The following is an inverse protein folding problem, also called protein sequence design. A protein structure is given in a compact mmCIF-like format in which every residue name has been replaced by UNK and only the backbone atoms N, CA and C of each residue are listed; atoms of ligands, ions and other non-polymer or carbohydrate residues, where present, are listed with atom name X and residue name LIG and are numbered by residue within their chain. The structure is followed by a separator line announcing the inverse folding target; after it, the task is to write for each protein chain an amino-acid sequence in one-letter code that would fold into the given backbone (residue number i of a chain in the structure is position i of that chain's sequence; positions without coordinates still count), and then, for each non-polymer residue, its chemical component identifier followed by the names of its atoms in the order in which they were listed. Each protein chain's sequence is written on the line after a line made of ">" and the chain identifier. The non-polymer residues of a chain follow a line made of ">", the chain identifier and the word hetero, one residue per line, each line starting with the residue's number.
data_IF_581367899656
#
_entry.id   IF_581367899656
#
_cell.length_a   1.000
_cell.length_b   1.000
_cell.length_c   1.000
_cell.angle_alpha   90.00
_cell.angle_beta   90.00
_cell.angle_gamma   90.00
#
_symmetry.space_group_name_H-M   'P 1'
#
loop_
_entity.id
_entity.type
_entity.pdbx_description
1 polymer ?
#
# COMPACT_ATOMS: atom_id res chain seq x y z
N UNK A 1 -35.82 -33.72 -11.14
CA UNK A 1 -34.51 -33.45 -9.80
C UNK A 1 -33.98 -32.33 -9.81
N UNK A 2 -34.56 -31.83 -8.44
CA UNK A 2 -34.30 -30.20 -8.44
C UNK A 2 -32.88 -30.24 -8.09
N UNK A 3 -31.97 -29.19 -9.19
CA UNK A 3 -30.65 -29.05 -8.57
C UNK A 3 -30.77 -27.39 -7.49
N UNK A 4 -30.61 -28.02 -6.28
CA UNK A 4 -29.98 -26.58 -5.29
C UNK A 4 -28.90 -26.05 -6.02
N UNK A 5 -28.97 -24.90 -6.00
CA UNK A 5 -27.83 -24.31 -6.49
C UNK A 5 -27.40 -23.58 -5.09
N UNK A 6 -26.27 -24.63 -4.86
CA UNK A 6 -25.73 -23.87 -3.21
C UNK A 6 -24.59 -22.60 -4.23
N UNK A 7 -25.42 -21.49 -3.66
CA UNK A 7 -25.43 -19.81 -3.38
C UNK A 7 -23.29 -20.02 -2.78
N UNK A 8 -22.48 -19.97 -3.54
CA UNK A 8 -21.04 -20.07 -3.04
C UNK A 8 -21.08 -18.26 -2.23
N UNK A 9 -21.03 -18.50 -1.03
CA UNK A 9 -20.80 -17.38 -0.28
C UNK A 9 -19.42 -17.11 -0.17
N UNK A 10 -18.78 -16.24 -1.62
CA UNK A 10 -17.36 -15.94 -1.86
C UNK A 10 -16.96 -15.25 -0.93
N UNK A 11 -15.76 -15.41 -0.11
CA UNK A 11 -14.93 -14.51 1.27
C UNK A 11 -15.54 -13.78 -0.05
N UNK A 12 -15.82 -12.06 1.06
CA UNK A 12 -15.32 -11.00 0.69
C UNK A 12 -13.85 -10.88 0.98
N UNK A 13 -13.01 -10.85 -0.10
CA UNK A 13 -11.60 -9.78 0.63
C UNK A 13 -12.22 -8.83 1.58
N UNK A 14 -11.77 -9.53 3.05
CA UNK A 14 -11.49 -8.23 4.12
C UNK A 14 -11.40 -7.13 3.76
N UNK A 15 -12.44 -6.28 3.61
CA UNK A 15 -12.24 -4.78 3.72
C UNK A 15 -11.34 -4.20 4.79
N UNK A 16 -10.04 -4.28 4.23
CA UNK A 16 -8.87 -3.98 5.19
C UNK A 16 -9.51 -2.49 5.91
N UNK A 17 -9.62 -2.99 7.43
CA UNK A 17 -10.33 -1.96 8.27
C UNK A 17 -9.39 -0.27 7.46
N UNK A 18 -10.34 0.31 7.01
CA UNK A 18 -10.14 1.55 5.73
C UNK A 18 -8.87 2.21 6.75
N UNK A 19 -7.84 2.13 6.30
CA UNK A 19 -6.49 2.95 6.19
C UNK A 19 -7.09 4.05 5.70
N UNK A 20 -6.47 5.33 6.22
CA UNK A 20 -6.53 6.77 5.61
C UNK A 20 -6.77 7.09 4.33
N UNK A 21 -7.81 7.39 3.81
CA UNK A 21 -7.69 7.44 2.40
C UNK A 21 -8.87 8.09 1.72
N UNK A 22 -9.22 7.59 0.03
CA UNK A 22 -10.93 8.22 -0.33
C UNK A 22 -11.02 7.14 -1.26
N UNK A 23 -12.24 6.84 -1.46
CA UNK A 23 -13.02 6.38 -2.77
C UNK A 23 -12.79 7.34 -3.67
N UNK A 24 -13.10 6.72 -5.10
CA UNK A 24 -13.30 7.59 -6.23
C UNK A 24 -14.33 6.97 -7.29
N UNK A 25 -14.91 7.52 -7.67
CA UNK A 25 -15.65 6.92 -9.10
C UNK A 25 -15.56 7.42 -9.95
N UNK A 26 -16.05 6.95 -11.25
CA UNK A 26 -15.86 8.08 -12.92
C UNK A 26 -17.17 7.59 -13.68
N UNK A 27 -17.29 8.93 -13.74
CA UNK A 27 -18.38 9.26 -14.52
C UNK A 27 -18.73 8.30 -16.13
N UNK A 28 -18.32 8.05 -16.99
CA UNK A 28 -17.75 7.68 -18.32
C UNK A 28 -16.67 6.41 -18.55
N UNK A 29 -16.98 5.36 -18.13
CA UNK A 29 -15.96 4.36 -17.84
C UNK A 29 -16.47 3.28 -18.95
N UNK A 30 -15.79 2.90 -20.19
CA UNK A 30 -15.72 2.13 -21.22
C UNK A 30 -16.64 0.86 -20.78
N UNK A 31 -17.93 0.33 -21.47
CA UNK A 31 -18.43 -1.01 -21.63
C UNK A 31 -17.55 -1.88 -20.93
N UNK A 32 -16.38 -2.55 -21.83
CA UNK A 32 -15.60 -3.39 -21.38
C UNK A 32 -14.45 -3.19 -20.15
N UNK A 33 -14.69 -2.04 -19.09
CA UNK A 33 -13.62 -1.64 -18.46
C UNK A 33 -12.22 -1.05 -19.03
N UNK A 34 -11.38 -0.43 -18.19
CA UNK A 34 -10.40 0.24 -18.69
C UNK A 34 -9.51 -1.25 -18.98
N UNK A 35 -8.33 -0.63 -20.05
CA UNK A 35 -7.45 -1.54 -20.08
C UNK A 35 -5.49 -0.56 -19.40
N UNK A 36 -6.24 0.42 -19.39
CA UNK A 36 -4.63 1.15 -18.57
C UNK A 36 -5.58 2.15 -17.68
N UNK A 37 -4.66 2.12 -16.18
CA UNK A 37 -5.08 3.20 -15.45
C UNK A 37 -3.84 3.45 -15.01
N UNK A 38 -4.03 4.78 -14.46
CA UNK A 38 -2.75 5.72 -13.89
C UNK A 38 -3.51 6.34 -12.22
N UNK A 39 -2.09 6.24 -11.72
CA UNK A 39 -2.25 7.19 -10.39
C UNK A 39 -0.60 8.39 -10.33
N UNK A 40 -1.27 9.48 -9.75
CA UNK A 40 0.65 9.84 -9.12
C UNK A 40 0.42 9.52 -7.99
N UNK A 41 1.79 9.58 -7.31
CA UNK A 41 1.45 10.11 -5.82
C UNK A 41 3.38 10.32 -5.58
N UNK A 42 3.06 11.29 -4.64
CA UNK A 42 4.25 12.19 -3.77
C UNK A 42 4.67 11.93 -2.95
N UNK A 43 5.68 11.56 -2.39
CA UNK A 43 5.83 11.34 -0.85
C UNK A 43 7.10 12.73 -0.37
N UNK A 44 5.97 13.55 0.61
CA UNK A 44 6.92 14.48 1.53
C UNK A 44 8.22 13.74 1.74
N UNK A 45 9.00 15.13 1.93
CA UNK A 45 10.55 14.57 2.21
C UNK A 45 10.27 14.78 3.87
N UNK A 46 10.01 15.11 4.88
CA UNK A 46 9.33 15.10 5.84
C UNK A 46 8.92 13.59 6.28
N UNK A 47 8.64 13.49 5.81
CA UNK A 47 7.99 11.73 5.74
C UNK A 47 8.93 11.31 6.71
N UNK A 48 9.03 10.55 7.74
CA UNK A 48 10.37 9.97 8.23
C UNK A 48 10.38 8.70 7.52
N UNK A 49 11.83 8.20 7.10
CA UNK A 49 12.86 7.55 6.35
C UNK A 49 12.91 6.12 7.10
N UNK A 50 11.68 5.67 8.35
CA UNK A 50 12.01 4.81 8.95
C UNK A 50 10.65 4.06 9.14
N UNK A 51 9.67 4.53 8.18
CA UNK A 51 7.94 4.26 8.66
C UNK A 51 7.91 2.71 7.69
N UNK A 52 6.84 2.06 8.71
CA UNK A 52 5.75 1.01 8.14
C UNK A 52 4.95 1.50 7.55
N UNK A 53 5.03 2.78 6.57
CA UNK A 53 4.12 3.05 5.56
C UNK A 53 4.13 2.48 4.26
N UNK A 54 2.61 2.50 4.07
CA UNK A 54 2.24 1.94 2.74
C UNK A 54 1.42 2.73 1.97
N UNK A 55 2.00 3.96 0.79
CA UNK A 55 1.09 4.53 0.40
C UNK A 55 0.88 4.08 -0.92
N UNK A 56 -0.70 3.56 -1.34
CA UNK A 56 -1.36 3.08 -2.33
C UNK A 56 -2.35 3.66 -3.04
N UNK A 57 -2.60 2.89 -4.14
CA UNK A 57 -3.97 2.95 -5.21
C UNK A 57 -4.10 1.74 -5.31
N UNK A 58 -5.28 1.01 -4.86
CA UNK A 58 -5.89 -0.14 -5.26
C UNK A 58 -7.15 0.45 -5.86
N UNK A 59 -7.17 -1.03 -6.97
CA UNK A 59 -7.86 -0.83 -8.10
C UNK A 59 -8.97 -2.09 -8.26
N UNK A 60 -10.23 -1.87 -8.69
CA UNK A 60 -11.13 -3.41 -8.82
C UNK A 60 -11.31 -3.64 -10.06
N UNK A 61 -10.80 -5.00 -10.49
CA UNK A 61 -11.41 -5.79 -11.56
C UNK A 61 -13.06 -5.87 -11.81
N UNK A 62 -13.41 -6.11 -12.36
CA UNK A 62 -15.06 -5.91 -12.79
C UNK A 62 -15.56 -7.24 -11.92
N UNK A 63 -15.08 -8.11 -11.42
CA UNK A 63 -15.39 -9.18 -10.54
C UNK A 63 -14.96 -8.59 -9.12
N UNK A 64 -14.65 -7.45 -8.60
CA UNK A 64 -14.25 -6.99 -7.04
C UNK A 64 -13.28 -7.23 -6.56
N UNK A 65 -12.46 -8.24 -7.45
CA UNK A 65 -11.21 -8.45 -7.12
C UNK A 65 -10.50 -7.15 -7.42
N UNK A 66 -9.41 -7.33 -6.68
CA UNK A 66 -8.14 -6.06 -6.83
C UNK A 66 -6.62 -6.42 -6.89
N UNK A 67 -6.32 -4.93 -7.35
CA UNK A 67 -4.81 -4.82 -7.61
C UNK A 67 -4.39 -3.59 -7.18
N UNK A 68 -3.35 -3.63 -6.11
CA UNK A 68 -2.43 -2.05 -5.44
C UNK A 68 -1.55 -2.05 -6.44
N UNK A 69 -0.69 -1.06 -6.48
CA UNK A 69 0.58 -0.50 -6.18
C UNK A 69 1.00 0.74 -5.36
N UNK A 70 2.33 0.66 -5.38
CA UNK A 70 2.27 2.21 -3.96
C UNK A 70 3.98 2.05 -3.52
N UNK A 71 4.08 2.87 -2.81
CA UNK A 71 5.63 2.91 -2.21
C UNK A 71 5.46 2.26 -0.71
N UNK A 72 6.79 1.70 -0.20
CA UNK A 72 6.97 1.53 1.32
C UNK A 72 8.18 2.31 1.29
N UNK A 73 7.92 3.31 1.89
CA UNK A 73 9.53 3.72 2.73
C UNK A 73 10.65 2.66 2.94
N UNK A 74 11.32 3.09 2.65
CA UNK A 74 13.09 2.21 3.22
C UNK A 74 13.29 3.07 4.24
N UNK A 75 13.20 2.20 5.33
CA UNK A 75 13.95 2.41 6.55
C UNK A 75 15.52 3.18 6.42
N UNK A 76 15.99 3.68 5.45
CA UNK A 76 17.43 3.48 5.61
C UNK A 76 17.34 5.20 4.57
N UNK A 77 18.50 5.66 5.62
CA UNK A 77 18.54 7.59 5.07
C UNK A 77 19.14 7.77 3.50
N UNK A 78 18.33 7.54 2.59
CA UNK A 78 18.95 8.38 0.87
C UNK A 78 17.47 8.38 -0.31
N UNK A 79 17.22 7.11 -0.61
CA UNK A 79 16.55 6.74 -1.96
C UNK A 79 15.96 5.48 -2.25
N UNK A 80 16.19 4.46 -1.39
CA UNK A 80 15.29 2.91 -2.08
C UNK A 80 13.95 3.49 -1.24
N UNK A 81 13.04 3.34 -1.92
CA UNK A 81 11.48 3.64 -1.93
C UNK A 81 11.26 1.85 -2.60
N UNK A 82 10.86 1.29 -1.95
CA UNK A 82 10.08 -0.27 -2.18
C UNK A 82 8.91 0.24 -3.11
N UNK A 83 8.57 -0.38 -4.68
CA UNK A 83 7.39 -0.17 -5.21
C UNK A 83 7.25 -1.94 -4.83
N UNK A 84 5.58 -1.78 -4.56
CA UNK A 84 4.91 -2.73 -4.26
C UNK A 84 3.95 -2.96 -5.52
N UNK A 85 3.84 -4.23 -6.14
CA UNK A 85 2.71 -4.73 -6.94
C UNK A 85 2.04 -5.43 -6.57
N UNK A 86 0.76 -5.49 -6.49
CA UNK A 86 -0.26 -7.04 -5.76
C UNK A 86 -1.09 -6.90 -6.49
N UNK A 87 -1.60 -7.94 -7.16
CA UNK A 87 -3.12 -8.49 -7.32
C UNK A 87 -3.71 -10.09 -6.82
N UNK A 88 -4.62 -9.69 -6.23
CA UNK A 88 -5.32 -10.70 -5.28
C UNK A 88 -6.49 -11.63 -6.30
N UNK A 89 -6.25 -12.41 -5.79
CA UNK A 89 -7.93 -13.67 -6.15
C UNK A 89 -7.23 -15.02 -7.16
N UNK A 90 -7.58 -15.89 -6.74
CA UNK A 90 -7.60 -17.18 -7.86
C UNK A 90 -7.25 -17.01 -9.42
N UNK A 91 -5.91 -17.37 -9.44
CA UNK A 91 -5.81 -17.01 -10.85
C UNK A 91 -5.10 -15.72 -11.16
N UNK A 92 -4.52 -15.17 -10.41
CA UNK A 92 -3.05 -14.40 -10.49
C UNK A 92 -2.37 -15.02 -10.61
N UNK A 93 -1.34 -14.54 -11.49
CA UNK A 93 0.25 -15.33 -10.92
C UNK A 93 1.38 -14.56 -11.52
N UNK A 94 2.50 -14.43 -10.96
CA UNK A 94 3.91 -13.72 -11.15
C UNK A 94 3.87 -14.12 -12.43
N UNK A 95 4.53 -13.01 -12.99
CA UNK A 95 5.45 -13.38 -14.54
C UNK A 95 6.86 -13.26 -14.33
N UNK A 96 7.60 -12.31 -13.30
CA UNK A 96 9.06 -12.61 -12.79
C UNK A 96 8.99 -13.03 -11.16
N UNK A 97 9.88 -14.34 -11.30
CA UNK A 97 9.47 -15.41 -9.67
C UNK A 97 10.84 -14.43 -8.97
N UNK A 98 11.40 -13.60 -9.67
CA UNK A 98 12.81 -13.57 -8.74
C UNK A 98 11.96 -12.04 -8.09
N UNK A 99 11.29 -11.32 -8.60
CA UNK A 99 10.80 -9.99 -7.70
C UNK A 99 9.33 -10.27 -7.20
N UNK A 100 8.81 -11.48 -7.16
CA UNK A 100 7.07 -11.62 -6.93
C UNK A 100 7.47 -12.80 -6.38
N UNK A 101 6.19 -12.83 -5.18
CA UNK A 101 5.94 -14.38 -4.46
C UNK A 101 4.24 -14.92 -5.11
N UNK A 102 4.11 -15.98 -4.69
CA UNK A 102 2.84 -16.48 -5.37
C UNK A 102 1.68 -16.50 -4.40
N UNK A 103 1.49 -15.76 -3.32
CA UNK A 103 0.79 -15.18 -2.38
C UNK A 103 0.38 -13.88 -2.16
N UNK A 104 -0.75 -12.79 -2.32
CA UNK A 104 -0.99 -11.80 -1.89
C UNK A 104 -1.16 -11.68 -0.62
N UNK A 105 -0.61 -10.59 0.50
CA UNK A 105 -1.24 -10.63 1.99
C UNK A 105 -1.64 -11.89 2.26
N UNK A 106 -0.56 -13.04 2.08
CA UNK A 106 -1.03 -14.72 3.02
C UNK A 106 -2.32 -14.97 2.18
N UNK A 107 -3.20 -14.54 1.16
CA UNK A 107 -4.37 -15.18 0.65
C UNK A 107 -3.98 -15.09 -1.29
N UNK A 108 -4.75 -15.73 -1.29
CA UNK A 108 -4.67 -16.31 -3.21
C UNK A 108 -4.27 -14.80 -4.10
N UNK A 109 -3.24 -15.08 -4.41
CA UNK A 109 -2.96 -13.79 -5.29
C UNK A 109 -1.31 -13.61 -5.72
N UNK A 110 -0.75 -12.90 -6.30
CA UNK A 110 0.57 -12.44 -6.17
C UNK A 110 1.23 -11.37 -6.29
N UNK A 111 2.26 -11.19 -4.96
CA UNK A 111 2.70 -9.84 -4.79
C UNK A 111 4.66 -9.88 -5.26
N UNK A 112 4.88 -8.68 -5.73
CA UNK A 112 5.82 -8.01 -6.13
C UNK A 112 6.47 -6.88 -5.63
N UNK A 113 7.62 -7.11 -5.19
CA UNK A 113 7.99 -6.02 -4.43
C UNK A 113 9.76 -5.49 -5.08
N UNK A 114 10.18 -4.44 -5.78
CA UNK A 114 11.29 -3.88 -6.38
C UNK A 114 11.61 -2.61 -5.68
N UNK A 115 12.98 -2.85 -5.57
CA UNK A 115 13.37 -1.45 -5.14
C UNK A 115 14.62 -0.58 -6.10
N UNK A 116 14.23 0.02 -5.62
CA UNK A 116 14.23 1.72 -6.76
C UNK A 116 15.34 2.54 -6.13
N UNK A 117 15.68 3.82 -6.66
CA UNK A 117 16.80 4.78 -6.30
C UNK A 117 15.13 5.60 -6.39
N UNK A 118 14.06 5.52 -6.02
CA UNK A 118 12.67 6.60 -5.56
C UNK A 118 13.11 7.67 -4.62
N UNK A 119 13.69 9.10 -5.24
CA UNK A 119 13.08 10.01 -4.06
C UNK A 119 11.72 10.51 -3.65
N UNK A 120 12.11 11.02 -2.53
CA UNK A 120 11.14 12.33 -2.03
C UNK A 120 10.93 13.52 -2.33
N UNK A 121 10.11 14.03 -2.81
CA UNK A 121 9.65 15.12 -3.19
C UNK A 121 9.88 15.04 -4.43
N UNK A 122 8.87 14.14 -5.43
CA UNK A 122 9.10 13.95 -6.79
C UNK A 122 7.57 13.34 -6.82
N UNK A 123 6.78 13.91 -7.91
CA UNK A 123 5.66 12.83 -8.43
C UNK A 123 6.56 11.37 -9.10
N UNK A 124 5.43 10.54 -9.39
CA UNK A 124 5.68 9.71 -9.74
C UNK A 124 4.48 8.90 -10.35
N UNK A 125 4.37 8.36 -11.82
CA UNK A 125 3.28 8.31 -12.41
C UNK A 125 3.28 6.30 -12.11
N UNK A 126 2.39 5.71 -11.52
CA UNK A 126 2.09 4.68 -11.63
C UNK A 126 1.27 3.98 -12.99
N UNK A 127 2.01 3.83 -14.25
CA UNK A 127 0.81 3.15 -15.29
C UNK A 127 0.94 1.69 -15.60
N UNK A 128 -0.64 1.24 -15.12
CA UNK A 128 -0.85 -0.32 -15.26
C UNK A 128 -1.64 -0.57 -16.43
N UNK A 129 -0.97 -1.22 -17.51
CA UNK A 129 -1.57 -1.88 -18.79
C UNK A 129 -1.90 -2.79 -19.01
N UNK A 130 -2.90 -3.65 -19.59
CA UNK A 130 -3.08 -4.70 -20.31
C UNK A 130 -2.31 -4.45 -21.65
N UNK A 131 -0.84 -5.30 -21.15
CA UNK A 131 -0.09 -5.85 -22.62
C UNK A 131 -0.12 -7.10 -23.42
N UNK A 132 -1.13 -7.72 -23.27
CA UNK A 132 -1.45 -9.12 -23.61
C UNK A 132 -2.71 -10.02 -23.03
N UNK A 133 -3.33 -9.79 -23.77
CA UNK A 133 -4.92 -10.51 -24.07
C UNK A 133 -4.66 -12.16 -24.86
N UNK A 134 -4.55 -12.95 -23.58
CA UNK A 134 -4.10 -13.95 -23.56
C UNK A 134 -5.11 -15.46 -24.05
N UNK A 135 -4.81 -16.52 -24.42
CA UNK A 135 -5.75 -17.57 -25.36
C UNK A 135 -6.74 -18.28 -24.04
N UNK A 136 -6.45 -17.86 -23.04
CA UNK A 136 -7.44 -18.35 -22.21
C UNK A 136 -8.45 -17.03 -21.51
N UNK A 137 -8.36 -16.14 -22.53
CA UNK A 137 -9.30 -14.63 -21.85
C UNK A 137 -8.47 -14.39 -20.72
N UNK A 138 -7.57 -14.42 -20.06
CA UNK A 138 -6.99 -13.80 -19.13
C UNK A 138 -6.01 -12.45 -19.96
N UNK A 139 -5.03 -11.61 -18.83
CA UNK A 139 -4.92 -10.89 -19.66
C UNK A 139 -3.52 -10.39 -18.51
N UNK A 140 -2.63 -9.89 -19.03
CA UNK A 140 -1.07 -9.28 -18.59
C UNK A 140 -1.60 -7.96 -18.06
N UNK A 141 -0.72 -7.76 -17.27
CA UNK A 141 -0.63 -5.98 -16.15
C UNK A 141 0.31 -5.74 -16.14
N UNK A 142 0.72 -4.64 -16.76
CA UNK A 142 2.37 -4.38 -16.47
C UNK A 142 2.28 -3.20 -15.50
N UNK A 143 3.11 -3.14 -14.55
CA UNK A 143 3.27 -1.81 -14.32
C UNK A 143 4.62 -1.18 -14.43
N UNK A 144 4.67 0.19 -14.96
CA UNK A 144 5.63 1.19 -15.26
C UNK A 144 5.26 2.11 -14.23
N UNK A 145 6.55 2.64 -13.79
CA UNK A 145 6.73 3.96 -13.26
C UNK A 145 7.67 4.74 -13.97
N UNK A 146 7.03 6.21 -13.86
CA UNK A 146 7.20 7.08 -14.47
C UNK A 146 7.96 8.82 -13.75
N UNK A 147 8.61 8.90 -13.82
CA UNK A 147 9.74 10.21 -13.06
C UNK A 147 9.15 11.18 -13.46
N UNK A 148 8.04 12.29 -13.12
CA UNK A 148 7.48 13.24 -13.84
C UNK A 148 8.54 14.60 -13.34
N UNK A 149 9.81 14.42 -12.82
CA UNK A 149 10.68 15.55 -12.96
C UNK A 149 11.55 15.61 -14.22
N UNK A 150 11.84 14.10 -14.34
CA UNK A 150 12.85 13.45 -15.32
C UNK A 150 12.25 13.17 -16.52
N UNK A 151 11.22 12.48 -16.80
CA UNK A 151 10.66 12.16 -17.61
C UNK A 151 10.93 10.32 -17.54
N UNK A 152 11.87 10.13 -17.06
CA UNK A 152 12.62 8.73 -17.04
C UNK A 152 11.44 7.55 -16.56
N UNK A 153 11.27 5.81 -17.36
CA UNK A 153 10.47 5.63 -17.42
C UNK A 153 10.74 4.46 -16.78
N UNK A 154 10.92 3.42 -16.09
CA UNK A 154 11.11 1.90 -15.36
C UNK A 154 9.72 0.94 -15.77
N UNK A 155 10.30 -0.05 -15.87
CA UNK A 155 8.89 -1.35 -16.27
C UNK A 155 9.57 -1.95 -14.69
N UNK A 156 8.57 -2.16 -13.73
CA UNK A 156 8.90 -2.85 -12.24
C UNK A 156 8.71 -3.81 -12.56
N UNK A 157 7.33 -4.41 -13.22
CA UNK A 157 7.13 -6.18 -13.29
C UNK A 157 5.94 -6.22 -13.90
N UNK A 158 5.73 -6.95 -14.02
CA UNK A 158 4.28 -7.68 -14.63
C UNK A 158 3.22 -8.76 -13.82
N UNK A 159 1.89 -8.80 -13.78
CA UNK A 159 1.36 -10.14 -13.22
C UNK A 159 0.35 -10.16 -14.42
N UNK A 160 -0.13 -11.54 -14.62
CA UNK A 160 -1.04 -12.16 -15.20
C UNK A 160 -2.42 -12.49 -14.29
N UNK A 161 -3.58 -12.03 -14.89
CA UNK A 161 -4.86 -12.39 -14.27
C UNK A 161 -5.55 -13.27 -15.12
N UNK A 162 -6.36 -14.50 -14.51
CA UNK A 162 -7.60 -14.82 -15.23
C UNK A 162 -8.54 -14.47 -15.44
N UNK A 163 -9.29 -14.70 -16.73
CA UNK A 163 -10.40 -14.39 -17.53
C UNK A 163 -11.61 -13.80 -16.66
N UNK A 164 -11.74 -14.92 -15.75
CA UNK A 164 -12.54 -14.61 -14.53
C UNK A 164 -12.26 -12.93 -13.46
N UNK A 165 -11.40 -12.38 -13.89
CA UNK A 165 -11.12 -10.86 -13.27
C UNK A 165 -11.80 -10.15 -14.42
N UNK A 166 -11.61 -10.16 -15.66
CA UNK A 166 -12.16 -8.91 -16.25
C UNK A 166 -10.88 -7.48 -16.68
N UNK A 167 -11.80 -6.54 -16.85
CA UNK A 167 -10.66 -5.63 -16.85
C UNK A 167 -10.61 -4.82 -15.94
N UNK A 168 -10.51 -3.36 -15.84
CA UNK A 168 -9.89 -2.65 -14.68
C UNK A 168 -11.45 -1.99 -14.43
N UNK A 169 -12.07 -1.52 -13.33
CA UNK A 169 -13.63 -1.09 -13.03
C UNK A 169 -13.25 -0.32 -11.98
N UNK A 170 -14.53 0.72 -11.80
CA UNK A 170 -14.61 1.67 -11.52
C UNK A 170 -14.36 1.88 -9.87
N UNK A 171 -14.28 0.62 -8.70
CA UNK A 171 -13.69 0.62 -7.79
C UNK A 171 -11.93 1.16 -7.41
N UNK A 172 -12.14 2.30 -6.66
CA UNK A 172 -10.65 2.93 -6.39
C UNK A 172 -10.09 3.23 -5.36
N UNK A 173 -9.47 2.95 -4.36
CA UNK A 173 -9.12 3.57 -3.42
C UNK A 173 -7.88 3.98 -2.86
N UNK A 174 -7.68 5.62 -2.90
CA UNK A 174 -6.03 5.40 -2.68
C UNK A 174 -5.94 5.89 -0.83
N UNK A 175 -5.06 5.27 -0.15
CA UNK A 175 -4.88 5.48 0.87
C UNK A 175 -2.91 5.31 1.32
N UNK A 176 -2.96 5.73 3.05
CA UNK A 176 -1.83 5.71 3.42
C UNK A 176 -2.16 4.39 4.41
N UNK A 177 -1.30 3.30 4.37
CA UNK A 177 -1.10 2.19 5.63
C UNK A 177 -0.24 2.56 6.26
N UNK A 178 -0.41 2.37 7.63
CA UNK A 178 0.81 1.96 8.60
C UNK A 178 0.83 0.64 9.30
N UNK A 179 1.37 -0.42 8.13
CA UNK A 179 1.04 -1.29 8.37
C UNK A 179 1.84 -2.54 10.04
N UNK A 180 2.37 -1.83 10.30
CA UNK A 180 3.09 -2.32 11.68
C UNK A 180 1.82 -2.68 12.93
N UNK A 181 0.60 -1.60 12.74
CA UNK A 181 -0.32 -1.62 13.20
C UNK A 181 -1.54 -2.97 12.88
N UNK A 182 -1.74 -3.48 12.39
CA UNK A 182 -2.30 -4.99 11.33
C UNK A 182 -0.81 -6.09 11.56
N UNK A 183 0.18 -5.68 11.99
CA UNK A 183 1.16 -6.75 12.01
C UNK A 183 1.62 -6.85 13.20
N UNK A 184 2.64 -6.07 13.99
CA UNK A 184 3.50 -6.52 15.29
C UNK A 184 2.82 -5.28 16.30
N UNK A 185 2.15 -4.37 16.09
CA UNK A 185 1.53 -3.91 17.40
C UNK A 185 -0.58 -4.30 17.12
N UNK A 186 -0.52 -5.49 16.39
CA UNK A 186 -1.94 -5.72 16.43
C UNK A 186 -2.66 -6.48 18.03
N UNK A 187 -1.74 -6.47 18.63
CA UNK A 187 -2.10 -7.25 20.05
C UNK A 187 -2.24 -5.98 21.49
N UNK A 188 -1.54 -4.89 20.97
CA UNK A 188 -1.48 -3.52 21.74
C UNK A 188 -2.43 -2.67 21.90
N UNK A 189 -3.15 -2.26 22.89
CA UNK A 189 -3.94 -1.07 23.44
C UNK A 189 -3.39 0.32 22.78
N UNK A 190 -4.18 1.20 22.27
CA UNK A 190 -4.22 2.33 21.75
C UNK A 190 -2.37 2.95 22.34
N UNK A 191 -3.02 3.26 23.99
CA UNK A 191 -1.85 3.51 24.82
C UNK A 191 -0.70 2.95 24.75
N UNK A 192 -0.66 1.59 24.50
CA UNK A 192 0.75 0.90 24.14
C UNK A 192 1.52 0.44 22.93
N UNK A 193 0.89 0.70 21.63
CA UNK A 193 1.32 1.23 20.62
C UNK A 193 2.35 2.69 20.35
N UNK A 194 3.67 2.18 19.85
CA UNK A 194 4.73 2.66 19.47
C UNK A 194 3.66 4.71 18.66
N UNK A 195 3.91 5.83 18.88
CA UNK A 195 3.91 6.38 18.52
C UNK A 195 3.98 6.11 16.52
N UNK A 196 3.14 6.76 16.22
CA UNK A 196 3.41 6.92 14.61
C UNK A 196 4.43 8.09 13.99
N UNK A 197 5.67 7.59 13.04
CA UNK A 197 6.38 8.75 12.96
C UNK A 197 5.28 9.19 11.81
N UNK A 198 6.22 10.74 11.81
CA UNK A 198 4.75 11.94 10.92
C UNK A 198 5.65 11.30 9.10
N UNK A 199 4.09 10.83 8.78
CA UNK A 199 3.89 10.46 6.99
C UNK A 199 3.37 11.33 6.54
N UNK A 200 3.51 12.55 5.34
CA UNK A 200 2.71 13.19 4.45
C UNK A 200 2.65 12.16 3.10
N UNK A 201 1.86 12.26 2.34
CA UNK A 201 1.38 11.69 0.82
C UNK A 201 0.84 12.34 0.21
N UNK A 202 0.82 12.85 -1.18
CA UNK A 202 -0.32 12.96 -1.81
C UNK A 202 -0.56 12.23 -3.05
N UNK A 203 -1.80 11.88 -3.46
CA UNK A 203 -2.22 11.44 -4.95
C UNK A 203 -2.95 12.57 -5.28
N UNK A 204 -2.59 12.81 -7.12
CA UNK A 204 -3.39 12.84 -7.74
C UNK A 204 -4.90 12.15 -8.14
N UNK A 205 -5.75 12.82 -8.74
CA UNK A 205 -7.06 11.78 -9.03
C UNK A 205 -6.52 10.76 -9.65
N UNK A 206 -6.86 9.58 -9.78
CA UNK A 206 -6.94 8.59 -11.10
C UNK A 206 -7.30 8.76 -12.01
N UNK A 207 -6.70 8.06 -13.12
CA UNK A 207 -6.90 8.39 -14.68
C UNK A 207 -7.03 6.85 -15.07
N UNK A 208 -8.10 6.40 -15.65
CA UNK A 208 -8.39 5.30 -16.49
C UNK A 208 -8.08 6.03 -17.97
N UNK A 209 -8.27 4.70 -19.46
CA UNK A 209 -8.25 5.23 -20.71
C UNK A 209 -8.71 6.78 -21.00
N UNK A 210 -8.03 7.08 -21.82
CA UNK A 210 -8.72 8.35 -22.63
C UNK A 210 -9.38 9.27 -22.13
N UNK A 211 -8.26 9.82 -20.45
CA UNK A 211 -8.00 10.86 -19.72
C UNK A 211 -9.34 10.58 -18.82
N UNK A 212 -9.85 9.66 -18.83
CA UNK A 212 -11.19 9.71 -17.76
C UNK A 212 -11.13 9.77 -16.51
N UNK A 213 -10.84 11.03 -15.82
CA UNK A 213 -10.61 11.41 -14.62
C UNK A 213 -11.43 10.60 -13.51
N UNK A 214 -10.88 9.92 -12.48
CA UNK A 214 -11.59 9.76 -11.33
C UNK A 214 -12.17 10.23 -10.30
N UNK A 215 -13.17 10.79 -9.51
CA UNK A 215 -13.82 11.60 -8.52
C UNK A 215 -14.02 11.77 -7.30
N UNK A 216 -13.46 11.81 -6.16
CA UNK A 216 -13.22 11.36 -4.61
C UNK A 216 -14.69 11.14 -4.53
N UNK A 217 -15.62 9.96 -4.46
CA UNK A 217 -17.19 9.84 -3.73
C UNK A 217 -17.17 10.40 -2.46
N UNK A 218 -16.45 10.18 -1.60
CA UNK A 218 -16.65 10.25 -0.28
C UNK A 218 -15.99 11.33 0.08
N UNK A 219 -15.49 12.28 1.27
CA UNK A 219 -14.74 13.23 1.95
C UNK A 219 -14.15 12.15 2.45
N UNK A 220 -12.60 12.83 2.42
CA UNK A 220 -11.46 12.10 2.52
C UNK A 220 -11.71 11.26 3.81
N UNK A 221 -11.65 9.89 3.58
CA UNK A 221 -11.86 9.16 5.06
C UNK A 221 -10.73 9.33 5.77
N UNK A 222 -10.61 9.70 7.13
CA UNK A 222 -9.70 9.92 8.35
C UNK A 222 -9.51 8.27 8.86
N UNK A 223 -9.77 7.19 7.70
CA UNK A 223 -10.15 6.04 8.03
C UNK A 223 -9.26 5.69 9.86
N UNK A 224 -9.80 4.77 10.32
CA UNK A 224 -9.83 4.97 11.81
C UNK A 224 -9.72 6.29 12.30
N UNK A 225 -11.68 6.81 11.73
CA UNK A 225 -12.19 7.81 12.37
C UNK A 225 -13.04 7.74 14.03
N UNK A 226 -12.15 7.44 15.10
CA UNK A 226 -12.21 7.76 16.49
C UNK A 226 -11.18 7.21 17.90
N UNK A 227 -10.56 6.30 17.09
CA UNK A 227 -9.61 5.80 18.29
C UNK A 227 -8.22 6.10 17.94
N UNK A 228 -7.46 6.10 18.87
CA UNK A 228 -6.32 6.71 19.75
C UNK A 228 -5.61 5.95 18.87
N UNK A 229 -4.87 6.02 17.47
CA UNK A 229 -4.62 4.66 16.99
C UNK A 229 -2.89 4.51 17.29
N UNK A 230 -2.38 5.12 18.03
CA UNK A 230 -0.88 5.06 19.17
C UNK A 230 -1.33 5.86 20.49
N UNK A 231 -0.32 5.67 21.11
CA UNK A 231 0.53 6.40 22.32
C UNK A 231 0.02 7.68 21.86
N UNK A 232 0.91 8.44 21.17
CA UNK A 232 0.77 9.61 20.84
C UNK A 232 -0.75 10.28 20.70
N UNK A 233 -1.46 10.12 19.51
CA UNK A 233 -3.00 10.01 20.10
C UNK A 233 -3.64 9.53 21.12
N UNK A 234 -3.28 9.05 21.71
CA UNK A 234 -3.77 8.98 22.82
C UNK A 234 -3.76 9.89 24.23
N UNK A 235 -2.72 10.13 24.14
CA UNK A 235 -2.11 10.99 25.33
C UNK A 235 -2.65 12.74 24.74
N UNK A 236 -2.27 12.82 23.65
CA UNK A 236 -3.23 14.22 22.83
C UNK A 236 -4.30 14.29 23.14
N UNK A 237 -5.46 13.29 22.87
CA UNK A 237 -6.49 13.01 22.90
C UNK A 237 -7.17 13.66 21.53
N UNK A 238 -6.64 13.37 20.68
CA UNK A 238 -6.65 13.34 19.59
C UNK A 238 -6.59 12.82 18.46
N UNK A 239 -7.27 12.88 17.08
CA UNK A 239 -6.03 11.98 15.41
C UNK A 239 -4.85 12.62 15.65
N UNK A 240 -4.50 11.70 15.04
CA UNK A 240 -2.96 12.09 14.64
C UNK A 240 -3.26 11.25 13.24
N UNK A 241 -4.43 11.69 12.72
CA UNK A 241 -4.40 11.29 10.96
C UNK A 241 -5.36 12.67 10.10
N UNK A 242 -5.02 13.09 9.77
CA UNK A 242 -5.80 13.86 8.47
C UNK A 242 -5.44 13.84 7.43
N UNK A 243 -6.73 14.26 6.74
CA UNK A 243 -7.23 13.83 5.57
C UNK A 243 -7.73 15.02 4.89
N UNK A 244 -7.24 15.53 3.71
CA UNK A 244 -7.70 16.81 2.93
C UNK A 244 -7.98 16.52 1.21
N UNK A 245 -8.25 17.67 0.47
CA UNK A 245 -8.16 17.22 -0.92
C UNK A 245 -7.78 18.93 -1.01
N UNK A 246 -6.82 19.18 -2.36
CA UNK A 246 -6.53 20.37 -2.77
C UNK A 246 -6.50 20.50 -3.89
N UNK A 247 -7.49 21.00 -4.68
CA UNK A 247 -7.67 20.72 -5.93
C UNK A 247 -8.11 19.73 -6.64
N UNK A 248 -7.51 19.12 -7.32
CA UNK A 248 -7.50 17.36 -8.10
C UNK A 248 -6.29 16.46 -7.49
N UNK A 249 -6.14 16.82 -6.18
CA UNK A 249 -5.04 15.53 -5.15
C UNK A 249 -6.01 15.16 -4.04
N UNK A 250 -5.54 14.25 -2.82
CA UNK A 250 -5.82 13.79 -1.67
C UNK A 250 -4.80 13.69 -1.04
N UNK A 251 -4.35 14.64 0.09
CA UNK A 251 -3.56 15.00 0.64
C UNK A 251 -3.57 13.78 2.41
N UNK A 252 -2.90 13.41 2.14
CA UNK A 252 -3.04 12.40 3.99
C UNK A 252 -1.68 12.81 4.58
N UNK A 253 -1.49 12.94 5.96
CA UNK A 253 -0.80 13.21 7.26
C UNK A 253 -1.39 12.00 8.36
N UNK A 254 0.10 11.35 8.70
CA UNK A 254 -0.34 10.29 9.53
C UNK A 254 0.74 10.83 10.69
N UNK A 255 0.63 10.48 11.85
CA UNK A 255 1.41 10.71 12.93
C UNK A 255 1.58 12.73 13.33
N UNK A 256 2.02 12.59 14.08
CA UNK A 256 2.48 14.28 14.48
C UNK A 256 3.48 14.82 14.04
N UNK A 257 3.64 15.64 13.27
CA UNK A 257 4.73 16.46 12.45
C UNK A 257 5.88 17.10 13.92
N UNK A 258 7.33 16.45 14.30
CA UNK A 258 7.78 17.13 15.14
C UNK A 258 8.13 18.44 14.82
N UNK A 259 7.88 18.82 16.51
CA UNK A 259 8.50 20.74 16.48
C UNK A 259 7.40 21.81 16.32
N UNK A 260 5.92 20.99 15.87
CA UNK A 260 4.74 21.83 15.74
C UNK A 260 3.47 21.67 17.30
N UNK A 261 3.19 22.84 17.21
CA UNK A 261 2.26 23.10 18.27
C UNK A 261 1.43 21.64 18.69
N UNK A 262 1.58 21.43 19.82
CA UNK A 262 0.75 20.27 20.43
C UNK A 262 0.97 19.01 19.66
N UNK A 263 2.41 18.44 18.73
CA UNK A 263 3.69 17.22 19.04
C UNK A 263 3.52 16.97 20.38
N UNK A 264 3.58 15.89 20.96
CA UNK A 264 3.90 15.43 22.05
C UNK A 264 5.48 15.28 22.03
N UNK A 265 5.60 15.33 22.85
CA UNK A 265 7.50 15.67 22.96
C UNK A 265 8.10 14.53 22.86
N UNK A 266 8.86 14.41 21.47
CA UNK A 266 9.52 13.21 20.89
C UNK A 266 10.02 12.80 21.89
N UNK A 267 10.23 11.57 22.60
CA UNK A 267 11.05 11.28 23.54
C UNK A 267 12.22 10.58 22.51
N UNK A 268 13.61 10.84 22.82
CA UNK A 268 14.20 10.66 21.89
C UNK A 268 14.62 9.04 22.11
N UNK A 269 14.65 8.53 20.87
CA UNK A 269 14.72 6.84 20.32
C UNK A 269 15.44 6.37 21.85
N UNK A 270 15.41 5.28 22.45
CA UNK A 270 15.74 4.76 23.76
C UNK A 270 17.13 4.57 23.16
N UNK A 271 18.08 5.15 23.71
CA UNK A 271 19.52 5.00 23.39
C UNK A 271 19.70 3.46 23.25
N UNK A 272 20.53 3.28 21.80
CA UNK A 272 20.62 1.78 21.40
C UNK A 272 21.08 1.08 22.84
N UNK A 273 20.39 -0.07 23.20
CA UNK A 273 21.12 -0.57 24.29
C UNK A 273 22.37 -1.11 24.58
N UNK A 274 23.40 -0.07 25.39
CA UNK A 274 24.87 -0.89 25.13
C UNK A 274 24.78 -2.41 24.57
N UNK A 275 25.37 -2.60 23.30
CA UNK A 275 25.54 -3.98 23.04
C UNK A 275 26.01 -4.58 24.51
N UNK A 276 25.48 -5.52 25.46
CA UNK A 276 25.94 -6.36 26.55
C UNK A 276 27.24 -7.18 25.68
N UNK A 277 28.22 -6.60 26.42
CA UNK A 277 29.90 -6.61 25.92
C UNK A 277 29.77 -8.44 26.48
N UNK A 278 29.61 -9.39 25.26
CA UNK A 278 29.88 -10.61 25.70
C UNK A 278 31.05 -10.82 26.54
N UNK A 279 30.94 -11.17 27.80
CA UNK A 279 32.07 -11.46 28.43
C UNK A 279 32.19 -13.01 28.22
N UNK A 280 33.42 -13.14 27.03
CA UNK A 280 34.07 -14.70 26.84
C UNK A 280 34.82 -15.42 27.94
N UNK A 281 33.72 -16.63 27.76
CA UNK A 281 33.52 -17.31 29.08
C UNK A 281 32.89 -18.39 28.11
N UNK A 282 34.63 -19.00 27.74
CA UNK A 282 34.65 -20.25 27.03
C UNK A 282 33.75 -21.48 27.93
N UNK A 283 32.75 -21.60 27.55
CA UNK A 283 32.19 -23.57 28.21
C UNK A 283 31.76 -24.10 26.93
N UNK A 284 32.67 -25.51 26.65
CA UNK A 284 32.35 -26.46 25.93
C UNK A 284 31.35 -27.26 26.92
N UNK A 285 30.26 -27.12 25.69
CA UNK A 285 29.32 -28.60 26.21
C UNK A 285 28.26 -28.93 24.99
N UNK A 286 28.68 -29.31 24.22
CA UNK A 286 27.67 -30.51 23.22
C UNK A 286 25.90 -30.31 23.45
N UNK A 287 25.29 -30.43 22.70
CA UNK A 287 24.71 -31.49 21.69
C UNK A 287 23.37 -30.86 21.05
N UNK A 288 23.90 -31.62 19.71
CA UNK A 288 22.68 -31.36 18.62
C UNK A 288 21.70 -30.68 18.47
N UNK A 289 21.67 -30.31 16.99
CA UNK A 289 21.29 -30.67 15.71
C UNK A 289 19.89 -31.03 15.49
N UNK A 290 19.27 -30.20 14.76
CA UNK A 290 18.10 -29.99 13.70
C UNK A 290 17.09 -29.07 13.09
N UNK A 291 18.13 -28.90 12.23
CA UNK A 291 17.22 -27.72 10.68
C UNK A 291 15.96 -28.48 10.36
N UNK A 292 14.96 -27.86 10.85
CA UNK A 292 13.66 -27.54 9.90
C UNK A 292 13.39 -26.17 9.92
#
# INVERSE_FOLDING_TARGET
>A
MLFKSLAALLPLAQLIAAAPGSWYSFSNVPSGGFDKVSSQIYLDSKTYKNSGYFAATQWQFANGQTIYWGFQPAADKGSAQKVIFSGFGNGVTRVDSGKCTTNANGGPGSSCSVSGDYTYDTWYTFEIENVENRSDGGHRWRCTLINQKTGATEEITSLITSSNHGKFHTGVYQYLDYYPSYNRDKALSDSQKPCWEYGRVEFRDPVGNDNVVGKATSNANSGQNTSKNDKCAYEANRSNIQTYFNDNSLVIEAGFLPGTPNAPAVNPDPKPKPKCKCKATCDKRKRNGFLY
#
